data_IF_106170412601
#
_entry.id   IF_106170412601
#
_cell.length_a   1.000
_cell.length_b   1.000
_cell.length_c   1.000
_cell.angle_alpha   90.00
_cell.angle_beta   90.00
_cell.angle_gamma   90.00
#
_symmetry.space_group_name_H-M   'P 1'
#
loop_
_entity.id
_entity.type
_entity.pdbx_description
1 polymer ?
#
# COMPACT_ATOMS: atom_id res chain seq x y z
N UNK A 1 3.17 -24.69 20.56
CA UNK A 1 2.82 -23.85 19.22
C UNK A 1 2.31 -25.24 18.09
N UNK A 2 3.10 -26.28 17.83
CA UNK A 2 2.62 -27.33 17.15
C UNK A 2 1.50 -28.01 17.33
N UNK A 3 0.69 -27.89 18.64
CA UNK A 3 -0.36 -28.46 18.90
C UNK A 3 -1.81 -27.59 18.58
N UNK A 4 -1.38 -26.54 17.98
CA UNK A 4 -2.41 -25.47 17.74
C UNK A 4 -3.34 -25.62 16.18
N UNK A 5 -4.70 -25.64 16.27
CA UNK A 5 -5.55 -26.50 15.13
C UNK A 5 -5.14 -25.98 13.93
N UNK A 6 -4.79 -24.83 13.42
CA UNK A 6 -4.41 -23.87 12.74
C UNK A 6 -2.86 -23.33 11.82
N UNK A 7 -2.29 -23.55 10.71
CA UNK A 7 -1.21 -23.43 10.76
C UNK A 7 -0.90 -21.89 10.53
N UNK A 8 -1.56 -20.76 11.07
CA UNK A 8 -1.42 -19.75 10.57
C UNK A 8 -0.22 -18.61 11.46
N UNK A 9 -0.60 -19.17 13.03
CA UNK A 9 0.03 -18.62 13.81
C UNK A 9 1.72 -19.19 13.53
N UNK A 10 2.12 -20.03 13.31
CA UNK A 10 3.26 -20.89 12.93
C UNK A 10 4.27 -20.00 12.24
N UNK A 11 3.14 -19.97 11.24
CA UNK A 11 3.97 -19.11 9.38
C UNK A 11 3.96 -17.53 10.00
N UNK A 12 2.73 -16.93 10.71
CA UNK A 12 2.92 -15.53 11.20
C UNK A 12 4.25 -15.33 12.38
N UNK A 13 3.99 -15.51 12.92
CA UNK A 13 5.04 -15.94 13.96
C UNK A 13 6.90 -16.09 13.26
N UNK A 14 7.48 -16.96 12.69
CA UNK A 14 8.54 -16.73 11.48
C UNK A 14 8.22 -16.19 10.35
N UNK A 15 7.41 -15.49 10.01
CA UNK A 15 7.60 -14.51 8.90
C UNK A 15 7.86 -13.10 9.71
N UNK A 16 7.27 -12.86 10.92
CA UNK A 16 7.80 -11.79 11.63
C UNK A 16 9.26 -12.12 12.25
N UNK A 17 10.23 -13.24 12.74
CA UNK A 17 11.56 -13.68 12.63
C UNK A 17 12.27 -13.00 11.55
N UNK A 18 11.73 -13.10 10.24
CA UNK A 18 12.28 -13.37 9.08
C UNK A 18 12.53 -11.52 9.24
N UNK A 19 11.47 -11.18 8.89
CA UNK A 19 11.34 -9.81 8.56
C UNK A 19 11.95 -8.94 9.73
N UNK A 20 12.32 -9.13 10.79
CA UNK A 20 13.09 -8.53 11.70
C UNK A 20 14.53 -8.80 11.69
N UNK A 21 15.25 -9.71 11.07
CA UNK A 21 16.19 -9.83 10.98
C UNK A 21 16.55 -10.05 9.76
N UNK A 22 16.18 -9.46 8.79
CA UNK A 22 16.13 -9.17 7.52
C UNK A 22 15.85 -7.77 6.75
N UNK A 23 16.02 -7.22 7.95
CA UNK A 23 15.03 -5.89 7.51
C UNK A 23 15.68 -4.87 6.26
N UNK A 24 14.71 -4.35 5.71
CA UNK A 24 15.08 -3.17 4.32
C UNK A 24 16.08 -2.47 4.15
N UNK A 25 17.11 -1.91 3.48
CA UNK A 25 18.26 -1.17 3.49
C UNK A 25 17.54 0.01 3.93
N UNK A 26 16.42 0.80 3.63
CA UNK A 26 16.04 2.03 4.34
C UNK A 26 15.59 1.51 5.72
N UNK A 27 15.05 1.00 6.25
CA UNK A 27 14.96 0.36 7.52
C UNK A 27 16.35 0.95 8.67
N UNK A 28 17.25 0.03 7.66
CA UNK A 28 18.97 -0.12 8.87
C UNK A 28 19.29 1.39 8.31
N UNK A 29 19.03 2.36 7.58
CA UNK A 29 19.38 3.76 7.46
C UNK A 29 18.57 4.76 8.22
N UNK A 30 17.68 4.56 8.32
CA UNK A 30 16.26 4.91 9.72
C UNK A 30 17.18 4.79 10.85
N UNK A 31 17.58 3.26 11.74
CA UNK A 31 17.86 2.81 12.72
C UNK A 31 19.35 2.06 12.88
N UNK A 32 20.44 3.05 12.80
CA UNK A 32 21.32 2.49 12.82
C UNK A 32 21.90 2.06 13.87
N UNK A 33 21.54 2.35 14.84
CA UNK A 33 21.58 1.95 16.28
C UNK A 33 21.07 0.42 17.14
N UNK A 34 20.59 0.15 15.77
CA UNK A 34 20.37 -1.93 16.50
C UNK A 34 20.97 -2.54 16.10
N UNK A 35 21.86 -3.30 16.75
CA UNK A 35 22.68 -4.57 16.11
C UNK A 35 21.44 -5.53 16.18
N UNK A 36 20.73 -6.06 14.88
CA UNK A 36 19.76 -6.89 14.57
C UNK A 36 20.56 -7.86 14.02
N UNK A 37 20.53 -8.97 14.88
CA UNK A 37 21.10 -10.40 15.06
C UNK A 37 20.59 -10.62 13.76
N UNK A 38 21.21 -11.26 12.83
CA UNK A 38 21.16 -11.37 11.32
C UNK A 38 20.39 -12.75 11.25
N UNK A 39 19.63 -13.29 10.31
CA UNK A 39 19.01 -14.31 10.55
C UNK A 39 19.56 -15.47 10.33
N UNK A 40 20.57 -15.75 9.51
CA UNK A 40 22.07 -16.40 9.16
C UNK A 40 22.41 -17.12 10.82
N UNK A 41 23.17 -16.01 11.90
CA UNK A 41 23.43 -16.37 12.93
C UNK A 41 22.57 -16.96 14.06
N UNK A 42 20.88 -17.04 13.75
CA UNK A 42 20.08 -17.00 14.25
C UNK A 42 19.97 -18.63 13.86
N UNK A 43 19.84 -18.63 12.78
CA UNK A 43 19.99 -20.49 11.90
C UNK A 43 21.22 -21.26 12.69
N UNK A 44 22.33 -20.40 12.29
CA UNK A 44 23.40 -21.37 13.22
C UNK A 44 23.32 -21.57 14.28
N UNK A 45 22.98 -20.93 15.30
CA UNK A 45 22.60 -21.54 16.63
C UNK A 45 21.62 -22.46 17.06
N UNK A 46 20.74 -22.64 15.82
CA UNK A 46 19.70 -23.88 15.58
C UNK A 46 20.38 -25.23 15.42
N UNK A 47 21.42 -25.30 15.07
CA UNK A 47 22.70 -26.12 14.70
C UNK A 47 22.24 -27.50 15.37
N UNK A 48 22.72 -27.42 16.92
CA UNK A 48 22.97 -28.56 17.92
C UNK A 48 21.65 -28.46 18.71
N UNK A 49 20.96 -27.29 18.63
CA UNK A 49 19.43 -27.34 19.25
C UNK A 49 18.27 -28.64 18.64
N UNK A 50 18.24 -29.32 19.88
CA UNK A 50 17.05 -30.44 19.56
C UNK A 50 15.74 -30.25 19.48
N UNK A 51 14.78 -30.29 18.99
CA UNK A 51 13.57 -30.47 19.12
C UNK A 51 12.62 -30.24 17.71
N UNK A 52 11.36 -30.97 18.03
CA UNK A 52 10.75 -30.91 16.84
C UNK A 52 9.66 -29.52 16.98
N UNK A 53 10.19 -28.68 17.30
CA UNK A 53 9.40 -27.30 17.63
C UNK A 53 10.74 -26.48 16.66
N UNK A 54 11.79 -26.60 16.97
CA UNK A 54 13.30 -26.03 16.07
C UNK A 54 13.46 -26.83 14.60
N UNK A 55 12.82 -27.84 14.71
CA UNK A 55 12.77 -28.33 13.16
C UNK A 55 11.93 -28.16 12.34
N UNK A 56 10.55 -27.47 12.75
CA UNK A 56 9.39 -26.90 12.13
C UNK A 56 10.15 -25.19 12.33
N UNK A 57 10.75 -24.58 12.52
CA UNK A 57 10.57 -22.95 12.61
C UNK A 57 11.97 -23.50 11.30
N UNK A 58 12.52 -24.19 11.40
CA UNK A 58 13.80 -24.40 10.14
C UNK A 58 12.92 -24.86 8.95
N UNK A 59 12.14 -25.47 8.92
CA UNK A 59 11.17 -26.10 7.63
C UNK A 59 10.25 -25.08 7.21
N UNK A 60 9.75 -24.15 8.08
CA UNK A 60 8.71 -22.79 7.71
C UNK A 60 10.21 -21.90 6.83
N UNK A 61 11.30 -21.26 7.69
CA UNK A 61 12.00 -20.59 7.27
C UNK A 61 12.48 -21.14 6.01
N UNK A 62 12.87 -22.81 5.79
CA UNK A 62 13.29 -23.18 4.44
C UNK A 62 12.35 -22.93 3.64
N UNK A 63 11.27 -22.37 3.46
CA UNK A 63 10.07 -22.16 2.75
C UNK A 63 9.77 -20.55 2.05
N UNK A 64 9.99 -19.49 3.04
CA UNK A 64 9.46 -18.19 3.39
C UNK A 64 11.35 -17.46 2.48
N UNK A 65 11.88 -17.95 3.31
CA UNK A 65 13.44 -17.24 2.52
C UNK A 65 13.44 -16.94 1.63
N UNK A 66 13.64 -16.08 1.14
CA UNK A 66 14.09 -15.41 -0.79
C UNK A 66 15.81 -15.53 -0.97
N UNK A 67 16.20 -15.62 0.13
CA UNK A 67 17.71 -16.04 0.36
C UNK A 67 17.66 -17.90 -0.77
N UNK A 68 18.97 -18.28 -1.46
CA UNK A 68 18.44 -19.62 -1.52
C UNK A 68 19.63 -20.81 -1.01
N UNK A 69 20.60 -19.85 -0.60
CA UNK A 69 21.91 -20.17 0.31
C UNK A 69 21.00 -20.86 1.34
N UNK A 70 20.61 -19.71 2.06
CA UNK A 70 19.86 -19.95 3.42
C UNK A 70 18.54 -21.00 3.37
N UNK A 71 17.99 -20.74 2.63
CA UNK A 71 16.87 -21.71 2.14
C UNK A 71 17.63 -22.71 2.06
N UNK A 72 18.62 -23.25 1.38
CA UNK A 72 19.03 -24.53 1.38
C UNK A 72 19.81 -25.00 2.43
N UNK A 73 20.60 -24.45 3.19
CA UNK A 73 21.18 -24.69 4.86
C UNK A 73 20.13 -25.22 5.73
N UNK A 74 18.66 -24.17 5.62
CA UNK A 74 17.83 -24.90 6.54
C UNK A 74 17.13 -25.89 6.12
N UNK A 75 17.22 -26.47 4.79
CA UNK A 75 16.91 -28.16 4.41
C UNK A 75 17.58 -29.10 4.67
N UNK A 76 18.77 -28.69 4.71
CA UNK A 76 19.92 -29.71 4.90
C UNK A 76 19.88 -29.97 6.60
N UNK A 77 19.10 -28.65 7.42
CA UNK A 77 19.41 -28.74 9.14
C UNK A 77 18.16 -30.20 8.87
N UNK A 78 17.02 -29.68 8.37
CA UNK A 78 15.55 -30.43 8.59
C UNK A 78 15.86 -32.06 8.04
N UNK A 79 16.89 -32.08 6.87
CA UNK A 79 16.97 -33.74 6.49
C UNK A 79 17.70 -34.18 7.67
N UNK A 80 18.99 -33.95 8.50
CA UNK A 80 19.41 -34.32 9.12
C UNK A 80 18.60 -34.62 10.24
N UNK A 81 17.60 -34.58 10.64
CA UNK A 81 16.66 -34.38 11.89
C UNK A 81 16.01 -35.77 11.32
N UNK A 82 15.58 -36.61 12.59
CA UNK A 82 14.54 -37.18 12.44
C UNK A 82 13.04 -36.93 13.77
N UNK A 83 12.95 -35.96 13.23
CA UNK A 83 12.06 -35.11 13.95
C UNK A 83 10.35 -35.34 12.97
N UNK A 84 9.28 -35.94 14.14
CA UNK A 84 8.02 -36.27 12.61
C UNK A 84 7.68 -34.76 12.83
N UNK A 85 7.39 -34.02 12.06
CA UNK A 85 6.70 -32.68 11.57
C UNK A 85 5.08 -33.15 11.39
N UNK A 86 4.69 -32.29 11.61
CA UNK A 86 2.97 -32.33 10.97
C UNK A 86 2.47 -32.13 9.46
N UNK A 87 2.07 -32.69 8.89
CA UNK A 87 1.49 -33.29 7.35
C UNK A 87 1.66 -32.05 6.55
N UNK A 88 1.14 -30.58 7.38
CA UNK A 88 1.24 -29.50 6.61
C UNK A 88 2.35 -28.75 6.08
N UNK A 89 3.59 -28.88 7.48
CA UNK A 89 4.89 -28.31 7.20
C UNK A 89 5.50 -28.63 6.29
N UNK A 90 5.41 -29.82 5.75
CA UNK A 90 5.66 -30.85 4.89
C UNK A 90 5.21 -31.02 3.64
N UNK A 91 4.09 -29.83 3.38
CA UNK A 91 3.02 -29.88 2.39
C UNK A 91 3.00 -28.04 2.25
N UNK A 92 3.92 -27.59 2.77
CA UNK A 92 4.25 -26.33 2.58
C UNK A 92 4.10 -25.53 1.08
N UNK A 93 4.83 -26.75 0.27
CA UNK A 93 5.15 -25.87 -1.07
C UNK A 93 3.75 -26.22 -2.05
N UNK A 94 2.73 -27.26 -1.45
CA UNK A 94 1.71 -27.45 -1.79
C UNK A 94 0.13 -26.85 -1.56
N UNK A 95 0.60 -25.50 -1.50
CA UNK A 95 -0.51 -24.56 -0.53
C UNK A 95 -1.09 -24.07 -1.92
N UNK A 96 -2.58 -24.33 -1.97
CA UNK A 96 -3.06 -24.20 -3.15
C UNK A 96 -4.20 -22.74 -2.96
N UNK A 97 -3.48 -21.40 -3.99
CA UNK A 97 -3.77 -20.57 -3.87
C UNK A 97 -5.31 -20.76 -5.05
N UNK A 98 -6.62 -20.44 -4.47
CA UNK A 98 -7.81 -20.52 -5.58
C UNK A 98 -8.50 -19.89 -5.76
N UNK A 99 -8.69 -18.51 -5.36
CA UNK A 99 -8.82 -17.27 -5.22
C UNK A 99 -8.77 -15.91 -5.13
N UNK A 100 -8.66 -14.73 -5.87
CA UNK A 100 -8.25 -13.62 -5.73
C UNK A 100 -9.34 -12.34 -5.85
N UNK A 101 -9.64 -11.96 -4.88
CA UNK A 101 -10.99 -10.42 -5.49
C UNK A 101 -10.29 -9.14 -5.02
N UNK A 102 -10.49 -8.39 -6.03
CA UNK A 102 -9.81 -6.86 -5.61
C UNK A 102 -10.84 -6.20 -5.08
N UNK A 103 -11.15 -5.72 -3.73
CA UNK A 103 -11.71 -4.64 -3.14
C UNK A 103 -11.31 -2.89 -3.35
N UNK A 104 -12.25 -1.97 -3.95
CA UNK A 104 -11.73 -0.79 -3.91
C UNK A 104 -13.10 0.60 -3.81
N UNK A 105 -12.07 1.44 -2.76
CA UNK A 105 -13.25 2.39 -1.89
C UNK A 105 -13.67 3.03 -3.43
N UNK A 106 -14.74 3.77 -3.43
CA UNK A 106 -15.01 4.70 -4.74
C UNK A 106 -14.37 5.90 -5.10
N UNK A 107 -13.56 6.27 -4.20
CA UNK A 107 -12.64 7.33 -4.12
C UNK A 107 -11.10 6.34 -4.45
N UNK A 108 -10.97 5.33 -4.61
CA UNK A 108 -9.73 5.12 -5.00
C UNK A 108 -8.33 5.04 -4.20
N UNK A 109 -8.64 5.95 -3.09
CA UNK A 109 -7.30 6.02 -2.36
C UNK A 109 -6.35 4.61 -1.86
N UNK A 110 -7.26 3.53 -1.56
CA UNK A 110 -6.79 2.38 -1.15
C UNK A 110 -7.68 1.15 -1.78
N UNK A 111 -6.68 0.33 -2.19
CA UNK A 111 -7.39 -0.82 -2.45
C UNK A 111 -6.79 -2.08 -1.80
N UNK A 112 -7.37 -3.16 -1.79
CA UNK A 112 -7.01 -3.83 -0.67
C UNK A 112 -6.97 -5.84 -1.68
N UNK A 113 -6.55 -6.03 -1.89
CA UNK A 113 -5.98 -7.45 -2.49
C UNK A 113 -6.68 -8.94 -1.87
N UNK A 114 -7.78 -9.88 -1.57
CA UNK A 114 -8.31 -10.65 -0.77
C UNK A 114 -7.73 -12.06 -1.77
N UNK A 115 -6.80 -12.65 -1.09
CA UNK A 115 -6.21 -14.18 -1.78
C UNK A 115 -6.38 -15.10 -0.61
N UNK A 116 -7.33 -16.34 -1.08
CA UNK A 116 -8.27 -16.98 -0.71
C UNK A 116 -6.69 -18.20 -1.07
N UNK A 117 -6.82 -19.12 0.19
CA UNK A 117 -5.73 -20.49 -0.14
C UNK A 117 -5.44 -21.63 1.00
N UNK A 118 -5.83 -22.78 0.71
CA UNK A 118 -5.53 -23.94 1.25
C UNK A 118 -4.07 -24.49 1.48
N UNK A 119 -3.79 -24.99 2.61
CA UNK A 119 -2.73 -25.32 3.38
C UNK A 119 -3.34 -26.66 4.56
N UNK A 120 -2.86 -28.18 4.10
CA UNK A 120 -2.92 -28.59 4.73
C UNK A 120 -4.69 -29.42 4.94
N UNK A 121 -5.48 -28.56 4.48
CA UNK A 121 -6.92 -28.85 4.62
C UNK A 121 -7.60 -27.86 5.30
N UNK A 122 -6.73 -26.49 6.10
CA UNK A 122 -6.73 -25.27 6.97
C UNK A 122 -7.44 -24.18 5.77
N UNK A 123 -8.27 -23.51 5.58
CA UNK A 123 -8.46 -22.21 4.80
C UNK A 123 -7.59 -20.90 5.65
N UNK A 124 -6.97 -20.19 4.80
CA UNK A 124 -6.71 -18.34 4.92
C UNK A 124 -7.01 -17.79 3.71
N UNK A 125 -7.34 -16.30 4.50
CA UNK A 125 -7.10 -15.95 3.64
C UNK A 125 -6.18 -14.41 3.76
N UNK A 126 -5.83 -13.67 2.69
CA UNK A 126 -4.68 -12.90 3.31
C UNK A 126 -5.02 -11.45 2.23
N UNK A 127 -4.88 -10.47 2.92
CA UNK A 127 -5.82 -9.00 2.21
C UNK A 127 -4.71 -8.58 2.59
N UNK A 128 -4.26 -8.01 0.89
CA UNK A 128 -3.03 -6.99 1.08
C UNK A 128 -3.99 -5.45 1.05
N UNK A 129 -3.34 -4.86 1.81
CA UNK A 129 -3.74 -3.00 1.45
C UNK A 129 -2.51 -2.21 1.35
N UNK A 130 -3.04 -1.50 -0.49
CA UNK A 130 -2.27 -0.71 -1.28
C UNK A 130 -2.61 0.44 -1.22
N UNK A 131 -1.68 1.88 -1.25
CA UNK A 131 -2.37 2.86 -1.20
C UNK A 131 -1.66 4.10 -2.35
N UNK A 132 -2.45 4.11 -3.10
CA UNK A 132 -2.51 4.77 -4.53
C UNK A 132 -1.74 6.51 -4.23
N UNK A 133 -2.30 6.96 -3.70
CA UNK A 133 -2.35 8.67 -3.36
C UNK A 133 -0.38 8.74 -3.66
N UNK A 134 0.32 7.90 -3.40
CA UNK A 134 2.12 8.43 -4.05
C UNK A 134 2.22 7.13 -4.34
N UNK A 135 3.20 6.16 -3.76
CA UNK A 135 4.10 4.96 -4.76
C UNK A 135 3.45 3.90 -5.32
N UNK A 136 1.68 3.64 -4.94
CA UNK A 136 1.15 2.77 -4.94
C UNK A 136 1.68 1.58 -4.53
N UNK A 137 2.07 1.55 -2.58
CA UNK A 137 2.96 0.67 -1.60
C UNK A 137 2.10 -0.23 -1.05
N UNK A 138 2.31 -0.89 -0.77
CA UNK A 138 1.54 -1.86 0.21
C UNK A 138 1.81 -1.35 1.75
N UNK A 139 0.41 -0.90 2.72
CA UNK A 139 0.03 0.00 3.53
C UNK A 139 -0.08 -1.37 4.84
N UNK A 140 -0.54 -1.92 4.34
CA UNK A 140 -1.04 -3.20 5.47
C UNK A 140 -0.92 -4.73 4.61
N UNK A 141 -0.63 -6.09 5.63
CA UNK A 141 -1.42 -6.82 5.12
C UNK A 141 -1.43 -8.00 6.23
N UNK A 142 -2.64 -8.41 6.52
CA UNK A 142 -3.01 -9.63 7.59
C UNK A 142 -3.66 -10.79 6.83
N UNK A 143 -3.63 -11.77 7.58
CA UNK A 143 -4.30 -13.35 7.46
C UNK A 143 -4.60 -13.44 8.55
N UNK A 144 -6.13 -14.14 8.16
CA UNK A 144 -7.34 -14.54 9.15
C UNK A 144 -7.18 -16.02 8.57
N UNK A 145 -8.14 -16.81 9.65
CA UNK A 145 -8.38 -18.19 9.48
C UNK A 145 -9.87 -18.39 9.21
N UNK A 146 -10.27 -18.02 7.66
CA UNK A 146 -11.40 -17.64 7.58
C UNK A 146 -11.67 -17.43 6.08
N UNK A 147 -12.87 -18.01 5.45
CA UNK A 147 -12.67 -18.17 3.70
C UNK A 147 -12.66 -16.58 3.49
N UNK A 148 -12.53 -16.59 1.94
CA UNK A 148 -12.73 -15.52 1.21
C UNK A 148 -13.82 -14.90 1.09
N UNK A 149 -14.74 -16.02 1.25
CA UNK A 149 -15.73 -15.64 1.53
C UNK A 149 -16.48 -14.46 2.46
N UNK A 150 -16.33 -15.43 3.48
CA UNK A 150 -16.47 -14.74 4.66
C UNK A 150 -15.76 -13.10 5.25
N UNK A 151 -14.78 -13.38 4.62
CA UNK A 151 -14.15 -11.45 4.81
C UNK A 151 -14.63 -10.77 3.39
N UNK A 152 -14.85 -11.33 2.69
CA UNK A 152 -15.85 -10.92 1.67
C UNK A 152 -16.91 -9.87 2.01
N UNK A 153 -17.98 -10.85 2.60
CA UNK A 153 -19.17 -10.66 3.72
C UNK A 153 -18.82 -9.00 4.38
N UNK A 154 -17.95 -9.81 5.57
CA UNK A 154 -17.51 -8.53 6.70
C UNK A 154 -16.93 -7.07 5.62
N UNK A 155 -16.33 -7.06 4.97
CA UNK A 155 -15.43 -6.03 4.42
C UNK A 155 -16.75 -5.23 3.14
N UNK A 156 -17.83 -5.84 2.79
CA UNK A 156 -18.96 -4.70 2.01
C UNK A 156 -19.27 -4.04 2.49
N UNK A 157 -19.00 -2.92 2.06
CA UNK A 157 -19.59 -1.78 2.65
C UNK A 157 -20.47 -0.73 1.12
N UNK A 158 -21.10 0.24 1.50
CA UNK A 158 -21.81 0.69 0.20
C UNK A 158 -21.10 1.27 -0.85
N UNK A 159 -19.55 2.35 -0.21
CA UNK A 159 -18.68 2.91 -1.04
C UNK A 159 -17.40 1.59 -1.34
N UNK A 160 -17.90 0.03 -1.02
CA UNK A 160 -16.87 -0.77 -2.05
C UNK A 160 -17.55 -1.25 -3.04
N UNK A 161 -16.36 -1.63 -3.99
CA UNK A 161 -16.58 -2.30 -5.44
C UNK A 161 -15.76 -3.24 -5.30
N UNK A 162 -16.67 -4.50 -5.62
CA UNK A 162 -15.63 -5.86 -5.57
C UNK A 162 -15.44 -6.45 -6.83
N UNK A 163 -14.30 -6.57 -7.31
CA UNK A 163 -14.08 -7.08 -8.50
C UNK A 163 -12.70 -8.68 -8.99
N UNK A 164 -13.92 -9.26 -9.25
CA UNK A 164 -12.30 -10.89 -9.70
C UNK A 164 -11.81 -10.65 -10.48
N UNK A 165 -10.26 -11.21 -9.81
CA UNK A 165 -9.15 -11.23 -10.29
C UNK A 165 -8.82 -12.17 -10.76
N UNK A 166 -7.71 -12.10 -11.85
CA UNK A 166 -6.92 -13.41 -12.25
C UNK A 166 -5.94 -13.73 -11.42
N UNK A 167 -5.33 -14.70 -10.50
CA UNK A 167 -4.40 -14.86 -9.89
C UNK A 167 -3.07 -14.38 -10.17
N UNK A 168 -2.81 -14.37 -11.59
CA UNK A 168 -1.84 -14.08 -12.08
C UNK A 168 -1.13 -12.21 -11.84
N UNK A 169 -2.53 -11.98 -12.05
CA UNK A 169 -3.06 -10.31 -11.93
C UNK A 169 -2.38 -9.93 -10.37
N UNK A 170 -3.15 -11.08 -9.76
CA UNK A 170 -3.43 -10.48 -8.38
C UNK A 170 -1.66 -10.76 -7.88
N UNK A 171 -0.74 -11.54 -8.39
CA UNK A 171 0.47 -11.59 -7.94
C UNK A 171 1.70 -10.56 -8.62
N UNK A 172 1.23 -10.07 -9.97
CA UNK A 172 1.73 -8.98 -10.58
C UNK A 172 1.69 -7.57 -9.86
N UNK A 173 0.58 -7.65 -9.36
CA UNK A 173 0.25 -6.05 -8.44
C UNK A 173 0.93 -6.22 -7.05
N UNK A 174 0.15 -7.35 -6.60
CA UNK A 174 0.83 -6.92 -5.05
C UNK A 174 2.37 -7.06 -5.06
N UNK A 175 3.30 -7.99 -5.94
CA UNK A 175 5.04 -7.70 -6.20
C UNK A 175 5.04 -6.21 -6.46
N UNK A 176 4.16 -5.67 -7.41
CA UNK A 176 4.93 -4.47 -7.73
C UNK A 176 4.41 -3.32 -6.19
N UNK A 177 3.32 -3.39 -5.76
CA UNK A 177 3.26 -3.15 -4.77
C UNK A 177 4.27 -3.05 -3.18
N UNK A 178 4.82 -4.53 -3.13
CA UNK A 178 5.58 -4.64 -2.34
C UNK A 178 6.80 -4.44 -2.39
N UNK A 179 7.50 -3.69 -3.95
CA UNK A 179 8.69 -3.26 -4.66
C UNK A 179 8.65 -1.64 -4.29
N UNK A 180 7.42 -0.71 -3.95
CA UNK A 180 7.18 0.11 -3.77
C UNK A 180 7.99 1.06 -2.36
N UNK A 181 8.43 1.99 -2.34
CA UNK A 181 9.12 2.70 -1.65
C UNK A 181 8.54 3.60 -0.75
N UNK A 182 7.82 3.08 -0.19
CA UNK A 182 7.66 3.82 1.12
C UNK A 182 7.75 2.68 2.68
N UNK A 183 8.55 3.06 3.12
CA UNK A 183 8.96 1.87 4.82
C UNK A 183 7.73 2.67 5.44
N UNK A 184 6.66 1.82 6.24
CA UNK A 184 5.90 1.47 7.09
C UNK A 184 5.55 2.72 7.82
N UNK A 185 4.27 2.74 7.34
CA UNK A 185 3.16 3.48 8.08
C UNK A 185 2.22 2.68 8.55
N UNK A 186 1.65 2.21 9.29
CA UNK A 186 0.72 1.56 9.95
C UNK A 186 1.00 0.79 11.19
N UNK A 187 0.24 0.90 12.08
CA UNK A 187 0.04 -0.11 13.39
C UNK A 187 -0.38 -1.85 13.38
N UNK A 188 0.14 -2.21 11.78
CA UNK A 188 -0.38 -2.97 12.12
C UNK A 188 0.22 -4.19 11.37
N UNK A 189 0.29 -5.28 10.99
CA UNK A 189 1.54 -6.48 10.91
C UNK A 189 2.29 -6.08 9.78
N UNK A 190 2.29 -5.67 8.96
CA UNK A 190 3.26 -4.76 7.59
C UNK A 190 4.13 -4.33 8.62
N UNK A 191 5.97 -4.34 8.20
CA UNK A 191 6.12 -5.52 7.36
C UNK A 191 6.59 -6.71 7.83
N UNK A 192 6.20 -7.01 9.16
CA UNK A 192 6.44 -8.44 9.87
C UNK A 192 6.03 -9.58 8.80
N UNK A 193 4.24 -9.50 8.10
CA UNK A 193 3.91 -10.42 7.52
C UNK A 193 4.17 -10.50 5.94
N UNK A 194 5.44 -9.42 5.78
CA UNK A 194 6.04 -9.72 4.17
C UNK A 194 6.55 -10.85 3.53
N UNK A 195 7.53 -11.54 4.58
CA UNK A 195 7.98 -12.97 3.93
C UNK A 195 6.64 -13.95 3.51
N UNK A 196 5.65 -13.62 4.22
CA UNK A 196 4.30 -14.58 4.30
C UNK A 196 3.74 -14.39 3.30
N UNK A 197 3.53 -12.78 2.93
CA UNK A 197 3.13 -12.65 1.62
C UNK A 197 3.87 -12.66 0.16
N UNK A 198 5.10 -12.35 -0.03
CA UNK A 198 5.91 -13.49 -0.64
C UNK A 198 5.41 -14.57 -1.14
N UNK A 199 5.92 -15.38 -0.14
CA UNK A 199 5.81 -16.32 -0.26
C UNK A 199 4.48 -17.09 -1.02
N UNK A 200 3.48 -16.44 -0.35
CA UNK A 200 2.10 -16.34 -0.63
C UNK A 200 1.91 -16.82 -2.43
N UNK A 201 1.80 -15.70 -2.66
CA UNK A 201 2.19 -14.86 -4.05
C UNK A 201 3.28 -15.84 -4.66
N UNK A 202 4.12 -16.10 -4.65
CA UNK A 202 5.46 -17.72 -5.51
C UNK A 202 4.42 -18.16 -5.91
N UNK A 203 3.24 -18.70 -5.16
CA UNK A 203 2.29 -19.56 -6.08
C UNK A 203 1.24 -19.69 -6.47
N UNK A 204 1.40 -18.15 -6.90
CA UNK A 204 0.39 -17.99 -8.12
C UNK A 204 1.20 -17.84 -9.58
N UNK A 205 0.37 -17.71 -10.28
CA UNK A 205 0.99 -18.00 -11.99
C UNK A 205 1.76 -16.25 -12.46
N UNK A 206 2.52 -16.51 -12.80
CA UNK A 206 3.22 -15.34 -13.42
C UNK A 206 2.28 -15.04 -14.81
N UNK A 207 3.29 -13.81 -15.48
CA UNK A 207 2.65 -13.38 -16.86
C UNK A 207 1.18 -12.29 -16.79
N UNK A 208 0.55 -11.86 -15.54
CA UNK A 208 -0.15 -11.00 -15.05
C UNK A 208 0.22 -9.65 -14.98
N UNK A 209 -0.54 -8.77 -15.40
CA UNK A 209 -0.87 -7.13 -15.48
C UNK A 209 -0.58 -6.52 -13.86
N UNK A 210 0.53 -6.00 -13.74
CA UNK A 210 0.54 -5.17 -12.62
C UNK A 210 -0.19 -3.98 -12.37
N UNK A 211 -0.05 -3.22 -11.41
CA UNK A 211 -1.24 -2.12 -11.25
C UNK A 211 -0.97 -0.79 -12.55
N UNK A 212 -1.31 -0.57 -12.67
CA UNK A 212 -2.07 0.67 -13.81
C UNK A 212 -2.80 1.91 -13.17
N UNK A 213 -2.00 3.15 -12.87
CA UNK A 213 -3.11 4.27 -12.12
C UNK A 213 -3.87 4.97 -13.27
N UNK A 214 -5.38 5.09 -12.98
CA UNK A 214 -5.95 5.76 -13.88
C UNK A 214 -5.74 6.58 -15.35
N UNK A 215 -5.02 6.22 -16.14
CA UNK A 215 -5.03 7.01 -17.02
C UNK A 215 -5.33 7.69 -18.04
N UNK A 216 -6.36 8.74 -17.63
CA UNK A 216 -6.99 9.76 -17.93
C UNK A 216 -5.86 10.19 -19.75
N UNK A 217 -6.87 9.94 -20.67
CA UNK A 217 -6.81 10.48 -22.09
C UNK A 217 -6.20 12.17 -21.59
N UNK A 218 -4.97 12.82 -22.03
CA UNK A 218 -5.02 14.30 -21.94
C UNK A 218 -6.32 15.18 -23.19
N UNK A 219 -6.82 14.78 -23.60
CA UNK A 219 -8.25 14.92 -24.20
C UNK A 219 -8.87 15.34 -23.49
N UNK A 220 -9.58 14.01 -22.21
CA UNK A 220 -10.24 13.95 -21.95
C UNK A 220 -10.34 14.95 -20.09
N UNK A 221 -9.22 15.03 -20.06
CA UNK A 221 -8.63 15.91 -19.02
C UNK A 221 -8.89 17.26 -18.94
N UNK A 222 -8.41 17.81 -20.46
CA UNK A 222 -8.60 19.39 -21.07
C UNK A 222 -10.31 19.39 -20.76
N UNK A 223 -10.81 18.44 -21.70
CA UNK A 223 -12.36 18.97 -21.87
C UNK A 223 -13.03 18.99 -20.26
N UNK A 224 -12.89 18.45 -19.04
CA UNK A 224 -12.94 18.43 -17.91
C UNK A 224 -12.57 19.66 -17.25
N UNK A 225 -11.18 19.75 -17.21
CA UNK A 225 -11.12 21.51 -16.89
C UNK A 225 -11.65 22.33 -17.57
N UNK A 226 -12.02 22.18 -19.19
CA UNK A 226 -12.53 23.33 -19.42
C UNK A 226 -14.07 23.77 -19.06
N UNK A 227 -14.78 22.04 -18.02
CA UNK A 227 -15.90 22.34 -18.33
C UNK A 227 -16.08 22.96 -16.96
N UNK A 228 -15.30 22.30 -15.88
CA UNK A 228 -15.11 23.39 -14.84
C UNK A 228 -14.99 24.72 -15.07
N UNK A 229 -13.71 25.58 -15.49
CA UNK A 229 -13.49 26.91 -15.66
C UNK A 229 -14.53 27.74 -16.59
N UNK A 230 -15.77 26.84 -16.97
CA UNK A 230 -16.64 27.44 -17.87
C UNK A 230 -17.94 27.40 -17.09
N UNK A 231 -17.82 26.55 -15.77
CA UNK A 231 -18.79 27.11 -14.79
C UNK A 231 -19.04 28.29 -13.93
N UNK A 232 -20.21 27.65 -12.93
CA UNK A 232 -20.41 29.13 -12.33
C UNK A 232 -19.41 28.81 -11.21
N UNK A 233 -18.25 27.59 -10.80
CA UNK A 233 -18.07 27.68 -9.51
C UNK A 233 -16.39 27.98 -9.91
N UNK A 234 -16.22 27.88 -11.48
CA UNK A 234 -14.90 27.90 -11.90
C UNK A 234 -14.69 29.21 -12.57
N UNK A 235 -15.50 30.09 -12.89
CA UNK A 235 -15.42 31.38 -13.15
C UNK A 235 -15.00 31.88 -12.22
N UNK A 236 -14.71 31.97 -10.92
CA UNK A 236 -13.88 32.44 -10.46
C UNK A 236 -12.52 32.71 -10.29
N UNK A 237 -11.85 30.97 -11.06
CA UNK A 237 -10.43 31.39 -11.16
C UNK A 237 -10.04 31.68 -12.68
N UNK A 238 -10.64 32.41 -13.22
CA UNK A 238 -9.78 33.32 -14.84
C UNK A 238 -8.63 33.32 -14.95
N UNK A 239 -7.58 33.44 -13.98
CA UNK A 239 -6.36 33.10 -14.85
C UNK A 239 -5.83 32.01 -14.92
N UNK A 240 -5.06 31.98 -16.22
CA UNK A 240 -3.91 31.06 -16.16
C UNK A 240 -3.48 29.98 -15.71
N UNK A 241 -2.75 30.38 -14.46
CA UNK A 241 -2.50 29.94 -13.73
C UNK A 241 -3.10 29.57 -12.96
N UNK A 242 -4.13 29.27 -12.29
CA UNK A 242 -5.47 28.42 -11.71
C UNK A 242 -5.28 27.14 -12.78
N UNK A 243 -5.46 27.37 -13.97
CA UNK A 243 -6.16 26.25 -14.87
C UNK A 243 -4.18 25.03 -14.57
N UNK A 244 -3.31 25.62 -14.60
CA UNK A 244 -1.41 24.85 -14.61
C UNK A 244 -2.13 24.31 -13.11
N UNK A 245 -1.94 24.98 -12.10
CA UNK A 245 -2.05 24.41 -10.74
C UNK A 245 -3.19 23.14 -10.69
N UNK A 246 -4.45 23.26 -11.07
CA UNK A 246 -5.36 22.39 -10.82
C UNK A 246 -4.79 21.37 -11.33
N UNK A 247 -4.61 21.46 -12.93
CA UNK A 247 -3.69 20.32 -13.62
C UNK A 247 -2.80 19.63 -13.24
N UNK A 248 -2.07 19.89 -12.41
CA UNK A 248 -1.04 19.44 -11.83
C UNK A 248 -1.40 18.91 -10.06
N UNK A 249 -2.61 19.63 -9.50
CA UNK A 249 -3.07 19.03 -8.49
C UNK A 249 -3.92 17.53 -8.91
N UNK A 250 -4.70 17.56 -9.93
CA UNK A 250 -5.61 16.61 -10.47
C UNK A 250 -4.56 14.81 -11.27
N UNK A 251 -3.39 15.62 -11.58
CA UNK A 251 -2.38 14.66 -12.04
C UNK A 251 -1.52 13.83 -10.37
N UNK A 252 -1.71 14.77 -9.17
CA UNK A 252 -1.47 14.15 -7.80
C UNK A 252 -2.02 12.86 -7.36
N UNK A 253 -1.87 11.88 -6.46
CA UNK A 253 -2.60 11.04 -5.66
C UNK A 253 -2.73 9.53 -6.63
N UNK A 254 -4.20 9.39 -6.24
CA UNK A 254 -4.44 8.16 -7.33
C UNK A 254 -4.75 8.44 -8.79
N UNK A 255 -4.14 9.87 -9.52
CA UNK A 255 -4.47 10.18 -10.61
C UNK A 255 -5.94 10.39 -11.54
N UNK A 256 -6.67 10.29 -10.70
CA UNK A 256 -8.21 9.84 -11.13
C UNK A 256 -8.81 11.72 -10.87
N UNK A 257 -8.69 12.47 -11.33
CA UNK A 257 -9.23 14.12 -11.38
C UNK A 257 -10.89 13.81 -10.61
N UNK A 258 -11.58 12.93 -11.24
CA UNK A 258 -13.40 12.54 -10.49
C UNK A 258 -13.54 12.28 -8.95
N UNK A 259 -12.03 11.87 -8.62
CA UNK A 259 -11.57 11.15 -7.37
C UNK A 259 -11.19 11.90 -6.27
N UNK A 260 -11.73 12.81 -5.31
CA UNK A 260 -11.62 13.74 -3.76
C UNK A 260 -11.67 12.97 -2.72
N UNK A 261 -10.41 12.10 -1.84
CA UNK A 261 -10.44 11.72 -0.72
C UNK A 261 -10.40 12.95 0.40
N UNK A 262 -10.55 12.90 1.72
CA UNK A 262 -10.38 13.36 2.47
C UNK A 262 -8.39 13.13 2.59
N UNK A 263 -8.29 11.96 2.44
CA UNK A 263 -6.56 11.74 1.76
C UNK A 263 -5.63 12.22 1.35
N UNK A 264 -6.22 12.65 0.19
CA UNK A 264 -5.83 13.14 -1.29
C UNK A 264 -6.30 14.57 -1.20
N UNK A 265 -6.76 15.34 -0.37
CA UNK A 265 -6.70 16.64 -0.25
C UNK A 265 -5.85 16.82 0.65
N UNK A 266 -5.45 16.24 2.02
CA UNK A 266 -4.45 16.18 2.86
C UNK A 266 -3.32 16.11 2.54
N UNK A 267 -3.03 15.77 1.42
CA UNK A 267 -1.48 15.00 0.97
C UNK A 267 -1.43 15.96 -0.19
N UNK A 268 -2.33 16.43 -1.02
CA UNK A 268 -2.39 17.84 -2.26
C UNK A 268 -2.08 19.04 -1.30
N UNK A 269 -2.66 19.57 -0.09
CA UNK A 269 -2.16 20.50 1.30
C UNK A 269 -0.93 20.40 1.95
N UNK A 270 -0.20 19.10 1.78
CA UNK A 270 0.93 19.24 2.39
C UNK A 270 2.17 18.80 1.80
N UNK A 271 2.14 18.74 0.60
CA UNK A 271 2.61 18.51 -0.42
C UNK A 271 1.81 19.39 -1.99
N UNK A 272 2.11 20.80 -1.30
CA UNK A 272 2.03 21.81 -3.04
C UNK A 272 2.72 21.47 -4.37
N UNK A 273 2.67 22.31 -5.52
CA UNK A 273 2.87 22.71 -5.98
C UNK A 273 4.24 23.30 -5.63
N UNK A 274 5.33 23.12 -6.05
CA UNK A 274 6.91 23.89 -5.56
C UNK A 274 6.94 25.46 -5.64
N UNK A 275 7.03 26.17 -4.93
CA UNK A 275 7.24 27.68 -5.14
C UNK A 275 8.19 28.06 -5.76
N UNK A 276 7.99 28.83 -6.88
CA UNK A 276 9.21 29.71 -7.96
C UNK A 276 9.54 28.81 -9.11
N UNK A 277 9.19 27.87 -9.81
CA UNK A 277 9.27 27.50 -10.45
C UNK A 277 8.37 27.18 -12.14
N UNK A 278 6.88 27.30 -11.57
CA UNK A 278 6.07 27.77 -12.15
C UNK A 278 4.80 28.32 -11.93
N UNK A 279 4.93 28.87 -10.49
CA UNK A 279 3.60 29.43 -10.03
C UNK A 279 3.63 30.30 -8.79
N UNK A 280 2.84 31.64 -9.05
CA UNK A 280 2.97 33.02 -7.83
C UNK A 280 2.63 32.37 -6.73
N UNK A 281 2.90 33.37 -5.75
CA UNK A 281 2.55 32.75 -3.83
C UNK A 281 1.18 33.33 -4.31
N UNK A 282 0.48 34.04 -4.75
CA UNK A 282 -0.82 35.06 -4.81
C UNK A 282 -1.66 33.71 -5.00
N UNK A 283 -1.50 32.85 -6.30
CA UNK A 283 -1.85 31.94 -6.72
C UNK A 283 -1.87 30.27 -6.05
N UNK A 284 -0.79 30.30 -5.46
CA UNK A 284 -0.47 28.82 -4.30
C UNK A 284 -1.60 29.38 -2.93
N UNK A 285 -2.08 31.02 -2.74
CA UNK A 285 -2.49 31.02 -1.52
C UNK A 285 -4.13 30.86 -2.02
N UNK A 286 -4.73 30.49 -3.60
CA UNK A 286 -5.84 30.20 -3.74
C UNK A 286 -6.62 28.90 -3.95
N UNK A 287 -5.42 27.92 -3.85
CA UNK A 287 -5.43 26.35 -3.83
C UNK A 287 -6.51 26.00 -2.86
N UNK A 288 -6.80 26.08 -1.69
CA UNK A 288 -7.51 25.53 -0.85
C UNK A 288 -9.01 26.35 -1.00
N UNK A 289 -9.29 26.97 -1.46
CA UNK A 289 -10.39 27.66 -2.17
C UNK A 289 -11.03 27.12 -3.96
N UNK A 290 -9.82 27.13 -4.32
CA UNK A 290 -9.96 26.10 -5.89
C UNK A 290 -10.48 24.58 -5.66
N UNK A 291 -9.68 23.86 -4.44
CA UNK A 291 -10.32 22.92 -4.12
C UNK A 291 -11.93 22.14 -3.82
N UNK A 292 -11.91 23.78 -2.97
CA UNK A 292 -13.60 23.72 -2.06
C UNK A 292 -14.77 23.68 -3.32
N UNK A 293 -14.06 24.27 -4.71
CA UNK A 293 -14.94 24.79 -5.58
C UNK A 293 -15.04 23.04 -6.43
N UNK A 294 -13.54 22.44 -6.75
CA UNK A 294 -13.35 21.63 -7.55
C UNK A 294 -14.52 20.39 -7.42
N UNK A 295 -14.15 20.06 -5.92
CA UNK A 295 -14.53 18.59 -5.17
C UNK A 295 -16.21 18.53 -5.45
N UNK A 296 -16.81 19.38 -5.01
CA UNK A 296 -18.24 19.24 -5.21
C UNK A 296 -18.37 18.62 -6.66
N UNK A 297 -17.69 19.63 -7.89
CA UNK A 297 -17.80 19.35 -9.16
C UNK A 297 -17.62 18.03 -9.96
N UNK A 298 -16.39 18.00 -9.50
CA UNK A 298 -15.91 16.30 -9.85
C UNK A 298 -16.72 15.59 -9.49
N UNK A 299 -17.38 15.02 -8.04
CA UNK A 299 -18.06 14.06 -7.28
C UNK A 299 -19.34 14.00 -7.50
N UNK A 300 -20.01 15.28 -7.86
CA UNK A 300 -21.28 15.38 -8.59
C UNK A 300 -21.59 14.59 -10.18
N UNK A 301 -20.13 14.52 -10.72
CA UNK A 301 -19.82 13.94 -12.12
C UNK A 301 -20.03 12.60 -11.92
N UNK A 302 -18.78 11.88 -11.06
CA UNK A 302 -18.86 10.53 -10.59
C UNK A 302 -19.71 10.08 -9.89
N UNK A 303 -20.82 10.61 -9.24
CA UNK A 303 -22.11 9.90 -8.69
C UNK A 303 -21.50 9.36 -7.32
N UNK A 304 -20.07 10.24 -6.33
CA UNK A 304 -20.25 10.28 -4.99
C UNK A 304 -20.80 11.03 -4.14
N UNK A 305 -21.48 10.19 -3.41
CA UNK A 305 -22.29 10.58 -2.08
C UNK A 305 -21.99 11.89 -1.53
N UNK A 306 -22.94 12.80 -1.13
CA UNK A 306 -22.61 13.52 -0.76
C UNK A 306 -22.03 13.63 0.59
N UNK A 307 -21.81 12.81 1.47
CA UNK A 307 -21.25 12.51 2.84
C UNK A 307 -19.45 12.26 2.19
N UNK A 308 -19.37 12.05 1.38
CA UNK A 308 -17.98 11.75 1.53
C UNK A 308 -16.97 13.07 0.77
N UNK A 309 -18.18 14.22 0.11
CA UNK A 309 -17.44 15.21 -0.16
C UNK A 309 -17.54 16.44 1.11
N UNK A 310 -18.43 16.02 2.02
CA UNK A 310 -18.35 16.85 2.78
C UNK A 310 -17.45 16.36 3.77
N UNK A 311 -16.69 15.24 3.94
CA UNK A 311 -15.60 15.02 4.46
C UNK A 311 -13.94 15.23 3.83
N UNK A 312 -14.21 15.58 2.50
CA UNK A 312 -12.99 16.00 1.78
C UNK A 312 -13.07 17.56 2.49
N UNK A 313 -14.18 18.30 2.09
CA UNK A 313 -14.04 19.81 2.34
C UNK A 313 -13.98 19.85 3.57
N UNK A 314 -14.37 19.64 4.73
CA UNK A 314 -13.71 19.56 6.43
C UNK A 314 -12.50 19.33 6.50
N UNK A 315 -11.42 18.42 5.76
CA UNK A 315 -9.44 18.61 5.52
C UNK A 315 -9.46 20.08 5.06
N UNK A 316 -10.24 20.91 4.17
CA UNK A 316 -9.54 21.78 3.52
C UNK A 316 -9.78 23.17 4.84
N UNK A 317 -11.12 22.84 4.97
CA UNK A 317 -11.50 23.69 6.38
C UNK A 317 -10.35 23.75 7.48
N UNK A 318 -10.17 22.08 7.78
CA UNK A 318 -9.06 22.19 9.27
C UNK A 318 -7.53 22.72 8.48
N UNK A 319 -6.87 22.77 7.43
CA UNK A 319 -5.93 22.68 6.85
C UNK A 319 -5.52 24.55 6.57
N UNK A 320 -6.19 25.08 5.93
CA UNK A 320 -5.84 26.15 5.34
C UNK A 320 -4.98 26.88 5.93
N UNK A 321 -5.05 27.30 7.61
CA UNK A 321 -4.27 28.20 7.81
C UNK A 321 -3.12 27.67 8.02
N UNK A 322 -2.81 26.29 8.05
CA UNK A 322 -1.05 26.13 7.97
C UNK A 322 -0.76 25.80 6.59
N UNK A 323 -1.59 25.30 5.67
CA UNK A 323 -1.21 25.87 4.45
C UNK A 323 -0.60 27.33 3.70
N UNK A 324 -1.78 27.94 3.72
CA UNK A 324 -1.23 29.36 3.96
C UNK A 324 0.24 30.17 4.70
N UNK A 325 0.37 28.95 5.81
CA UNK A 325 1.25 29.49 6.66
C UNK A 325 3.01 28.90 5.80
N UNK A 326 2.58 28.04 5.67
CA UNK A 326 3.75 27.29 4.94
C UNK A 326 3.83 27.91 3.76
N UNK A 327 2.95 28.35 2.28
CA UNK A 327 3.21 28.68 0.92
C UNK A 327 4.03 29.88 1.27
N UNK A 328 3.80 31.02 2.61
CA UNK A 328 4.16 32.55 2.66
C UNK A 328 5.99 31.72 3.22
N UNK A 329 5.73 31.19 4.04
CA UNK A 329 7.15 30.54 4.94
C UNK A 329 8.39 30.52 3.74
N UNK A 330 7.64 29.42 2.56
CA UNK A 330 8.46 28.73 1.63
C UNK A 330 8.77 30.16 0.40
N UNK A 331 8.27 31.42 0.06
CA UNK A 331 8.34 32.00 -0.38
C UNK A 331 9.24 33.07 0.25
N UNK A 332 9.07 33.29 1.64
CA UNK A 332 10.21 33.91 2.50
C UNK A 332 11.72 33.53 1.95
N UNK A 333 11.51 31.98 2.03
CA UNK A 333 13.21 31.25 2.01
C UNK A 333 13.67 32.16 0.37
N UNK A 334 13.00 32.28 -0.72
CA UNK A 334 13.17 32.12 -1.38
C UNK A 334 13.45 33.71 -2.27
N UNK A 335 13.00 34.67 -1.73
CA UNK A 335 13.04 35.79 -1.65
C UNK A 335 14.49 36.24 -1.12
N UNK A 336 14.95 35.63 0.04
CA UNK A 336 16.35 35.94 0.98
C UNK A 336 16.95 35.21 -0.25
N UNK A 337 17.27 34.43 -0.68
CA UNK A 337 18.31 33.59 -1.56
C UNK A 337 18.39 34.54 -2.97
N UNK A 338 17.27 35.21 -3.78
CA UNK A 338 17.65 36.06 -4.56
C UNK A 338 18.07 37.24 -4.69
N UNK A 339 18.13 37.38 -3.20
CA UNK A 339 18.72 38.79 -2.48
C UNK A 339 19.88 38.67 -2.13
N UNK A 340 20.51 37.89 -2.85
CA UNK A 340 22.26 37.26 -2.39
C UNK A 340 22.96 36.87 -3.16
N UNK A 341 22.35 36.87 -4.51
CA UNK A 341 23.13 37.15 -5.52
C UNK A 341 24.28 37.70 -6.21
#
# INVERSE_FOLDING_TARGET
MLARKHPLDLLEFVSMVIAETTPSPMIRLKRPEFEVRSLDEIISDQREVPGREVTAFLAIVAELVVDAELSAQCRRMVEARDDLLPAWISGLSRIHVYRTVRLSHVLGDVSQVLIGARLGGAEMTCVVDTYHNSDSCVTGATFVEETIEQVLEQSLDRDIRVFEMALADARAWVQQAVSGTHAARGDGPWPACRPLVQWLIGHMPEGGTGYRPSAWESAARDALLDEFFASTHGAYFADSEYRDILEELIETGAGDPLRWSARRVRWALEYPPSVGCCVSVECLLVVPDMLRAFIPFAHAKSGIREGLTTEALAVIDRMRLAYEQDVLREAGYYDADDEGA
#
